data_IF_657152116183
#
_entry.id   IF_657152116183
#
_cell.length_a   1.000
_cell.length_b   1.000
_cell.length_c   1.000
_cell.angle_alpha   90.00
_cell.angle_beta   90.00
_cell.angle_gamma   90.00
#
_symmetry.space_group_name_H-M   'P 1'
#
loop_
_entity.id
_entity.type
_entity.pdbx_description
1 polymer ?
#
# COMPACT_ATOMS: atom_id res chain seq x y z
N UNK A 1 -19.32 -19.11 19.01
CA UNK A 1 -19.39 -18.57 18.82
C UNK A 1 -19.12 -17.70 18.62
N UNK A 2 -18.49 -18.41 18.71
CA UNK A 2 -18.35 -17.26 18.65
C UNK A 2 -18.55 -16.62 18.52
N UNK A 3 -17.93 -17.34 18.40
CA UNK A 3 -17.50 -16.39 18.39
C UNK A 3 -16.77 -16.05 17.71
N UNK A 4 -16.67 -16.02 18.43
CA UNK A 4 -16.37 -14.60 17.70
C UNK A 4 -16.40 -15.10 17.08
N UNK A 5 -17.51 -15.24 16.11
CA UNK A 5 -17.29 -15.05 14.84
C UNK A 5 -17.66 -13.64 14.32
N UNK A 6 -17.33 -12.77 15.27
CA UNK A 6 -17.45 -11.63 14.82
C UNK A 6 -16.31 -10.95 14.15
N UNK A 7 -15.25 -11.74 14.30
CA UNK A 7 -13.78 -11.40 14.03
C UNK A 7 -14.12 -11.78 12.64
N UNK A 8 -14.84 -12.26 12.13
CA UNK A 8 -14.75 -12.81 10.56
C UNK A 8 -14.90 -11.79 9.53
N UNK A 9 -15.60 -10.56 9.63
CA UNK A 9 -15.75 -9.61 8.51
C UNK A 9 -14.77 -8.44 9.21
N UNK A 10 -13.94 -8.57 9.75
CA UNK A 10 -13.09 -7.20 9.78
C UNK A 10 -11.43 -7.97 9.92
N UNK A 11 -10.88 -8.25 9.23
CA UNK A 11 -9.45 -8.86 9.34
C UNK A 11 -8.50 -8.07 10.79
N UNK A 12 -8.35 -9.43 11.78
CA UNK A 12 -7.76 -9.13 12.82
C UNK A 12 -6.15 -8.29 12.13
N UNK A 13 -5.20 -7.44 12.71
CA UNK A 13 -3.98 -7.00 12.25
C UNK A 13 -3.05 -8.23 12.05
N UNK A 14 -3.42 -9.61 12.85
CA UNK A 14 -2.43 -10.60 13.03
C UNK A 14 -3.09 -11.39 12.09
N UNK A 15 -4.43 -11.47 10.85
CA UNK A 15 -4.50 -11.73 9.84
C UNK A 15 -3.89 -10.89 8.54
N UNK A 16 -3.58 -10.05 8.69
CA UNK A 16 -3.27 -8.76 7.36
C UNK A 16 -1.61 -9.40 6.90
N UNK A 17 -1.75 -9.73 5.43
CA UNK A 17 -0.55 -9.70 5.19
C UNK A 17 0.69 -8.81 4.53
N UNK A 18 1.54 -8.59 5.14
CA UNK A 18 2.30 -6.80 4.93
C UNK A 18 3.35 -7.26 4.25
N UNK A 19 3.47 -6.14 3.14
CA UNK A 19 4.75 -6.69 2.41
C UNK A 19 5.95 -6.02 3.37
N UNK A 20 7.09 -6.32 2.80
CA UNK A 20 8.48 -6.61 3.93
C UNK A 20 9.36 -5.58 3.05
N UNK A 21 10.45 -4.64 3.23
CA UNK A 21 11.53 -4.21 2.79
C UNK A 21 12.18 -4.56 1.60
N UNK A 22 12.60 -5.99 1.84
CA UNK A 22 12.62 -6.94 0.43
C UNK A 22 11.78 -7.04 -0.70
N UNK A 23 10.54 -7.34 0.01
CA UNK A 23 9.39 -7.25 -1.16
C UNK A 23 9.18 -5.82 -1.53
N UNK A 24 9.40 -4.66 -1.30
CA UNK A 24 9.69 -3.42 -2.03
C UNK A 24 10.88 -3.33 -3.02
N UNK A 25 12.16 -3.88 -2.37
CA UNK A 25 13.40 -3.98 -2.94
C UNK A 25 13.51 -4.63 -4.34
N UNK A 26 12.40 -5.86 -4.39
CA UNK A 26 12.22 -7.25 -5.43
C UNK A 26 11.55 -6.15 -6.25
N UNK A 27 10.49 -5.33 -6.03
CA UNK A 27 9.70 -4.55 -6.84
C UNK A 27 10.17 -3.40 -7.75
N UNK A 28 11.00 -2.92 -6.71
CA UNK A 28 11.87 -1.80 -7.84
C UNK A 28 12.75 -2.06 -8.42
N UNK A 29 12.92 -3.27 -7.99
CA UNK A 29 14.25 -4.12 -9.23
C UNK A 29 14.00 -4.31 -10.75
N UNK A 30 12.74 -5.08 -10.51
CA UNK A 30 11.89 -5.69 -11.94
C UNK A 30 11.40 -4.26 -12.32
N UNK A 31 11.39 -3.24 -11.79
CA UNK A 31 11.00 -1.85 -12.77
C UNK A 31 12.15 -1.35 -13.39
N UNK A 32 13.35 -1.17 -12.35
CA UNK A 32 14.45 -0.06 -13.01
C UNK A 32 15.74 -1.22 -13.25
N UNK A 33 15.89 -2.25 -12.88
CA UNK A 33 16.47 -2.95 -12.84
C UNK A 33 18.09 -2.81 -11.63
N UNK A 34 17.73 -2.03 -11.05
CA UNK A 34 18.93 -1.47 -9.92
C UNK A 34 17.80 -0.72 -8.47
N UNK A 35 17.39 -1.10 -7.60
CA UNK A 35 16.83 -1.13 -6.90
C UNK A 35 17.61 -0.19 -5.86
N UNK A 36 18.14 0.80 -6.08
CA UNK A 36 18.85 1.93 -5.35
C UNK A 36 17.65 2.96 -4.47
N UNK A 37 18.22 2.88 -3.19
CA UNK A 37 17.83 3.65 -1.85
C UNK A 37 17.90 5.00 -1.70
N UNK A 38 17.30 5.98 -1.75
CA UNK A 38 18.07 7.28 -1.23
C UNK A 38 17.80 7.63 -0.23
N UNK A 39 16.91 6.64 0.67
CA UNK A 39 16.92 6.68 2.35
C UNK A 39 16.03 5.49 2.50
N UNK A 40 16.93 4.80 3.26
CA UNK A 40 16.81 3.88 4.36
C UNK A 40 15.51 3.72 5.27
N UNK A 41 15.55 4.64 5.80
CA UNK A 41 14.71 5.10 7.05
C UNK A 41 13.64 5.22 6.15
N UNK A 42 13.27 5.99 5.38
CA UNK A 42 11.86 6.31 4.58
C UNK A 42 11.47 4.89 3.80
N UNK A 43 12.51 3.81 3.52
CA UNK A 43 11.53 2.34 3.37
C UNK A 43 11.18 1.72 4.61
N UNK A 44 12.08 1.57 5.56
CA UNK A 44 11.44 1.22 6.57
C UNK A 44 10.42 1.83 7.19
N UNK A 45 10.03 2.91 6.92
CA UNK A 45 8.82 3.39 7.42
C UNK A 45 7.52 2.60 6.26
N UNK A 46 7.96 3.24 4.97
CA UNK A 46 6.82 2.93 4.26
C UNK A 46 6.40 1.42 4.38
N UNK A 47 7.45 0.54 5.07
CA UNK A 47 7.07 -1.08 5.46
C UNK A 47 6.06 -0.95 6.73
N UNK A 48 6.25 -0.17 7.76
CA UNK A 48 5.37 -0.38 8.76
C UNK A 48 4.49 0.73 9.21
N UNK A 49 4.40 1.68 8.07
CA UNK A 49 3.41 2.36 7.90
C UNK A 49 1.77 2.22 8.34
N UNK A 50 1.76 0.68 7.36
CA UNK A 50 0.53 0.14 7.18
C UNK A 50 0.27 -0.69 8.30
N UNK A 51 0.89 -1.01 9.31
CA UNK A 51 0.47 -1.71 10.32
C UNK A 51 0.50 -1.15 11.75
N UNK A 52 0.75 0.68 11.80
CA UNK A 52 0.89 1.23 13.10
C UNK A 52 -0.46 1.27 13.99
N UNK A 53 -0.25 1.50 15.05
CA UNK A 53 -0.73 1.76 16.06
C UNK A 53 -0.99 3.09 16.63
N UNK A 54 -2.40 3.57 16.45
CA UNK A 54 -2.64 4.70 17.64
C UNK A 54 -2.78 4.53 18.90
N UNK A 55 -2.27 4.60 19.70
CA UNK A 55 -2.93 4.43 21.05
C UNK A 55 -3.73 2.68 21.10
N UNK A 56 -2.64 1.80 20.92
CA UNK A 56 -3.16 1.03 20.86
C UNK A 56 -4.24 0.48 19.72
N UNK A 57 -4.74 0.97 18.78
CA UNK A 57 -5.96 1.12 17.82
C UNK A 57 -4.98 1.36 16.39
N UNK A 58 -5.47 0.48 15.56
CA UNK A 58 -5.10 0.78 14.15
C UNK A 58 -4.89 1.45 13.58
N UNK A 59 -4.08 3.22 13.06
CA UNK A 59 -4.37 3.91 12.41
C UNK A 59 -4.97 3.50 11.38
N UNK A 60 -4.79 2.57 10.86
CA UNK A 60 -5.57 2.29 9.26
C UNK A 60 -5.94 1.25 9.21
N UNK A 61 -7.24 0.95 9.47
CA UNK A 61 -8.46 -0.15 10.22
C UNK A 61 -9.00 -0.97 8.54
N UNK A 62 -8.80 -0.58 7.64
CA UNK A 62 -9.17 -0.98 6.82
C UNK A 62 -8.08 -1.07 5.66
N UNK A 63 -8.35 -2.60 4.65
CA UNK A 63 -7.22 -2.67 3.54
C UNK A 63 -6.82 -1.84 2.55
N UNK A 64 -7.40 -1.04 2.47
CA UNK A 64 -7.93 0.03 1.39
C UNK A 64 -7.00 1.56 2.15
N UNK A 65 -7.49 1.94 3.51
CA UNK A 65 -6.34 2.45 4.32
C UNK A 65 -5.09 1.91 4.43
N UNK A 66 -5.01 0.93 4.33
CA UNK A 66 -3.33 0.20 4.72
C UNK A 66 -2.48 0.45 3.53
N UNK A 67 -3.37 0.29 2.51
CA UNK A 67 -3.01 0.62 1.12
C UNK A 67 -2.32 1.53 0.61
N UNK A 68 -3.21 2.51 0.91
CA UNK A 68 -3.33 4.09 0.87
C UNK A 68 -2.15 4.34 1.21
N UNK A 69 -2.10 4.11 2.58
CA UNK A 69 -0.51 4.12 3.75
C UNK A 69 1.06 4.02 2.45
N UNK A 70 0.91 2.48 1.92
CA UNK A 70 1.77 2.03 1.24
C UNK A 70 1.89 3.27 0.39
N UNK A 71 0.85 3.52 -0.36
CA UNK A 71 0.58 4.14 -1.69
C UNK A 71 1.84 5.31 -1.75
N UNK A 72 1.33 6.49 -0.71
CA UNK A 72 1.71 7.36 -0.26
C UNK A 72 3.17 7.37 0.16
N UNK A 73 3.65 6.36 0.95
CA UNK A 73 5.04 6.50 1.44
C UNK A 73 5.59 6.29 0.16
N UNK A 74 5.46 5.39 -0.90
CA UNK A 74 5.98 5.03 -1.44
C UNK A 74 6.00 6.29 -2.86
N UNK A 75 5.39 6.79 -2.91
CA UNK A 75 4.89 7.89 -4.67
C UNK A 75 5.73 9.38 -4.18
N UNK A 76 4.94 9.39 -2.74
CA UNK A 76 5.54 10.79 -2.46
C UNK A 76 6.98 11.01 -1.58
N UNK A 77 7.21 10.37 -1.15
CA UNK A 77 8.40 10.18 -0.18
C UNK A 77 9.64 10.35 -1.02
N UNK A 78 9.75 9.37 -2.20
CA UNK A 78 10.45 9.36 -2.79
C UNK A 78 11.79 8.64 -2.86
N UNK A 79 11.59 7.34 -1.72
CA UNK A 79 12.55 6.31 -0.52
C UNK A 79 13.36 6.06 -1.87
N UNK A 80 12.88 5.79 -3.20
CA UNK A 80 13.89 5.18 -4.34
C UNK A 80 14.56 6.41 -5.07
N UNK A 81 15.31 5.89 -5.84
CA UNK A 81 16.29 6.78 -6.84
C UNK A 81 15.25 6.80 -8.07
N UNK A 82 14.90 6.15 -8.29
CA UNK A 82 13.73 5.81 -9.53
C UNK A 82 12.44 4.81 -9.17
N UNK A 83 11.91 5.00 -10.15
CA UNK A 83 10.67 3.94 -9.85
C UNK A 83 9.48 3.99 -9.17
N UNK A 84 9.81 5.49 -8.07
CA UNK A 84 8.95 5.26 -7.03
C UNK A 84 7.44 4.93 -7.61
N UNK A 85 6.73 5.56 -8.22
CA UNK A 85 5.44 5.85 -8.81
C UNK A 85 5.11 4.83 -9.21
N UNK A 86 5.98 4.01 -9.99
CA UNK A 86 5.46 2.34 -10.74
C UNK A 86 5.66 1.48 -9.46
N UNK A 87 6.68 1.66 -8.52
CA UNK A 87 6.77 0.71 -7.14
C UNK A 87 5.67 0.91 -6.32
N UNK A 88 5.11 2.25 -6.36
CA UNK A 88 3.79 2.59 -5.53
C UNK A 88 2.20 1.86 -6.08
N UNK A 89 2.53 1.69 -7.00
CA UNK A 89 1.39 0.80 -7.85
C UNK A 89 1.34 -0.65 -7.65
N UNK A 90 2.74 -1.12 -7.97
CA UNK A 90 3.32 -2.64 -8.21
C UNK A 90 2.70 -3.11 -6.49
N UNK A 91 3.57 -2.12 -5.57
CA UNK A 91 3.37 -2.77 -3.76
C UNK A 91 1.80 -2.60 -4.02
N UNK A 92 0.80 -1.62 -3.61
CA UNK A 92 -0.56 -1.98 -3.79
C UNK A 92 -1.40 -3.12 -4.37
N UNK A 93 -0.84 -3.21 -5.81
CA UNK A 93 -0.93 -4.41 -6.49
C UNK A 93 -1.22 -6.18 -5.48
N UNK A 94 0.19 -5.79 -5.06
CA UNK A 94 1.34 -7.37 -4.34
C UNK A 94 0.14 -7.37 -2.87
N UNK A 95 -0.05 -6.33 -2.01
CA UNK A 95 -0.47 -6.00 -0.76
C UNK A 95 -1.59 -6.33 -0.92
N UNK A 96 -2.66 -5.91 -1.83
CA UNK A 96 -3.74 -6.14 -1.82
C UNK A 96 -4.72 -7.92 -2.50
N UNK A 97 -3.22 -8.18 -3.38
CA UNK A 97 -3.17 -9.70 -4.09
C UNK A 97 -3.14 -10.61 -2.94
N UNK A 98 -2.46 -10.19 -1.78
CA UNK A 98 -2.19 -11.32 -0.78
C UNK A 98 -3.05 -11.32 0.47
N UNK A 99 -3.57 -10.63 0.61
CA UNK A 99 -5.28 -10.06 1.36
C UNK A 99 -6.34 -10.87 0.42
N UNK A 100 -6.14 -11.35 -0.51
CA UNK A 100 -7.47 -11.48 -0.82
C UNK A 100 -8.21 -10.82 -2.15
N UNK A 101 -7.77 -9.25 -2.51
CA UNK A 101 -8.14 -8.28 -3.36
C UNK A 101 -7.26 -8.37 -4.79
N UNK A 102 -8.51 -8.01 -5.51
CA UNK A 102 -7.94 -7.51 -6.71
C UNK A 102 -7.67 -6.00 -7.19
N UNK A 103 -6.79 -5.39 -7.58
CA UNK A 103 -7.36 -4.01 -7.74
C UNK A 103 -6.58 -3.94 -9.04
N UNK A 104 -7.60 -3.49 -9.42
CA UNK A 104 -8.40 -2.64 -11.24
C UNK A 104 -7.39 -1.15 -11.94
N UNK A 105 -5.95 -1.52 -11.43
CA UNK A 105 -5.21 -0.29 -11.80
C UNK A 105 -5.14 -0.49 -13.57
N UNK A 106 -5.92 0.72 -14.19
CA UNK A 106 -5.36 0.67 -15.93
C UNK A 106 -4.49 2.26 -15.83
N UNK A 107 -3.44 1.91 -16.09
CA UNK A 107 -2.66 3.05 -16.34
C UNK A 107 -3.01 4.78 -17.19
N UNK A 108 -3.90 4.03 -18.09
CA UNK A 108 -4.53 5.35 -19.11
C UNK A 108 -5.60 6.21 -18.41
N UNK A 109 -6.41 5.56 -17.61
CA UNK A 109 -7.13 5.88 -16.60
C UNK A 109 -6.76 6.94 -15.34
N UNK A 110 -5.64 6.28 -14.91
CA UNK A 110 -5.17 6.22 -13.21
C UNK A 110 -4.06 6.60 -13.07
N UNK A 111 -2.97 6.64 -14.13
CA UNK A 111 -1.79 7.15 -13.87
C UNK A 111 -1.62 8.83 -13.82
N UNK A 112 -2.52 9.54 -13.78
CA UNK A 112 -2.88 11.14 -13.31
C UNK A 112 -2.81 10.91 -11.94
N UNK A 113 -3.82 9.93 -11.36
CA UNK A 113 -4.01 10.46 -9.95
C UNK A 113 -2.61 9.64 -9.72
N UNK A 114 -2.04 8.72 -9.70
CA UNK A 114 -0.76 8.37 -9.09
C UNK A 114 0.67 9.65 -8.89
N UNK A 115 0.23 10.41 -10.38
CA UNK A 115 1.11 11.87 -10.03
C UNK A 115 0.75 12.84 -9.19
N UNK A 116 -0.45 12.66 -9.14
CA UNK A 116 -1.12 13.83 -8.22
C UNK A 116 -1.16 13.19 -6.71
N UNK A 117 -0.81 12.13 -6.43
CA UNK A 117 -0.27 11.67 -4.98
C UNK A 117 0.97 11.80 -5.13
N UNK A 118 1.88 11.97 -6.14
CA UNK A 118 3.43 11.87 -5.69
C UNK A 118 3.34 13.12 -5.56
N UNK A 119 2.84 14.17 -5.77
CA UNK A 119 2.85 15.75 -5.47
C UNK A 119 2.30 16.05 -4.36
N UNK A 120 1.92 15.58 -3.57
CA UNK A 120 1.12 15.59 -2.12
C UNK A 120 -0.12 16.10 -2.44
N UNK A 121 -1.00 15.88 -3.29
CA UNK A 121 -1.87 16.69 -3.52
C UNK A 121 -3.02 15.92 -3.03
N UNK A 122 -3.07 14.56 -2.14
CA UNK A 122 -4.22 13.44 -1.70
C UNK A 122 -3.74 13.57 -0.71
N UNK A 123 -4.36 13.59 0.55
CA UNK A 123 -4.40 13.14 1.75
C UNK A 123 -4.50 11.07 1.52
N UNK A 124 -4.16 10.71 2.88
CA UNK A 124 -4.40 9.00 2.72
C UNK A 124 -5.63 8.65 2.75
N UNK A 125 -6.73 9.53 3.38
CA UNK A 125 -8.32 9.06 3.33
C UNK A 125 -8.25 9.06 1.55
N UNK A 126 -8.20 10.62 1.06
CA UNK A 126 -8.56 10.52 -0.31
C UNK A 126 -8.34 9.23 -1.15
N UNK A 127 -7.01 8.99 -0.78
CA UNK A 127 -6.49 7.47 -1.92
C UNK A 127 -6.85 6.55 -1.23
N UNK A 128 -6.94 5.64 -0.17
CA UNK A 128 -8.06 4.85 0.18
C UNK A 128 -9.38 4.99 -0.37
N UNK A 129 -10.18 6.07 -0.29
CA UNK A 129 -11.27 5.99 -1.04
C UNK A 129 -11.31 5.67 -3.07
N UNK A 130 -9.99 6.00 -3.36
CA UNK A 130 -9.89 6.19 -4.49
C UNK A 130 -9.52 4.21 -4.73
N UNK A 131 -8.25 3.68 -4.00
CA UNK A 131 -8.41 2.53 -3.99
C UNK A 131 -9.93 1.37 -3.46
N UNK A 132 -10.59 1.98 -3.04
CA UNK A 132 -11.70 1.17 -2.64
C UNK A 132 -12.42 1.08 -3.76
N UNK A 133 -12.51 2.60 -4.41
CA UNK A 133 -13.49 1.62 -6.25
C UNK A 133 -12.49 0.98 -7.35
N UNK A 134 -11.31 0.76 -6.57
CA UNK A 134 -10.92 -0.41 -7.92
C UNK A 134 -10.42 -1.67 -6.92
N UNK A 135 -11.26 -1.82 -5.78
CA UNK A 135 -10.97 -3.16 -4.90
C UNK A 135 -11.53 -4.01 -5.61
N UNK A 136 -11.61 -5.34 -5.55
CA UNK A 136 -12.57 -6.43 -5.79
C UNK A 136 -12.51 -7.73 -5.06
N UNK A 137 -12.93 -8.39 -4.68
CA UNK A 137 -12.77 -9.72 -4.19
C UNK A 137 -12.05 -10.91 -4.65
N UNK A 138 -10.83 -11.14 -5.09
CA UNK A 138 -10.27 -12.45 -6.05
C UNK A 138 -11.26 -13.69 -5.38
N UNK A 139 -12.11 -13.82 -6.51
CA UNK A 139 -13.15 -14.79 -6.45
C UNK A 139 -12.67 -16.48 -6.98
#
# INVERSE_FOLDING_TARGET
>A
MSTGGCCVNSPAASSVRYLTAEDLLNLNHAITGDPMVRDIHLLHSAVRRPRLLLFGEPQFPTLAGKAAALMESLAYHHLFVDGNKRTAVQAVTHFLARNGQHFSYDAARDADFVLAVARGEYDTAAIAAWIEERMSANG
#
